data_IF_683841486839
#
_entry.id   IF_683841486839
#
_cell.length_a   1.000
_cell.length_b   1.000
_cell.length_c   1.000
_cell.angle_alpha   90.00
_cell.angle_beta   90.00
_cell.angle_gamma   90.00
#
_symmetry.space_group_name_H-M   'P 1'
#
loop_
_entity.id
_entity.type
_entity.pdbx_description
1 polymer ?
#
# COMPACT_ATOMS: atom_id res chain seq x y z
N UNK A 1 -4.03 -27.03 -18.89
CA UNK A 1 -4.85 -26.72 -20.11
C UNK A 1 -4.79 -25.26 -19.49
N UNK A 2 -4.15 -24.41 -20.74
CA UNK A 2 -3.90 -22.55 -20.59
C UNK A 2 -4.40 -22.26 -21.49
N UNK A 3 -5.76 -21.51 -21.34
CA UNK A 3 -6.54 -21.09 -22.16
C UNK A 3 -7.81 -20.28 -21.52
N UNK A 4 -7.93 -18.85 -21.86
CA UNK A 4 -9.03 -17.83 -20.82
C UNK A 4 -8.25 -17.17 -20.05
N UNK A 5 -7.42 -15.78 -21.05
CA UNK A 5 -7.52 -14.48 -20.51
C UNK A 5 -9.02 -14.03 -19.64
N UNK A 6 -8.57 -14.25 -18.25
CA UNK A 6 -9.91 -13.67 -17.08
C UNK A 6 -9.45 -12.25 -17.63
N UNK A 7 -9.45 -11.08 -18.14
CA UNK A 7 -8.42 -9.51 -17.81
C UNK A 7 -9.62 -8.94 -16.60
N UNK A 8 -10.76 -9.67 -16.21
CA UNK A 8 -11.86 -8.88 -15.33
C UNK A 8 -12.09 -9.41 -14.09
N UNK A 9 -10.49 -9.77 -13.39
CA UNK A 9 -11.15 -10.73 -11.91
C UNK A 9 -11.51 -9.45 -11.06
N UNK A 10 -12.18 -9.50 -10.40
CA UNK A 10 -11.98 -8.15 -9.07
C UNK A 10 -11.09 -8.89 -8.09
N UNK A 11 -10.14 -8.54 -6.85
CA UNK A 11 -9.81 -8.96 -6.32
C UNK A 11 -9.91 -7.61 -5.23
N UNK A 12 -10.66 -8.07 -3.56
CA UNK A 12 -9.82 -7.48 -2.62
C UNK A 12 -9.30 -8.37 -1.31
N UNK A 13 -7.89 -7.42 -1.38
CA UNK A 13 -7.08 -7.84 -0.51
C UNK A 13 -7.99 -7.78 1.12
N UNK A 14 -7.69 -8.69 1.93
CA UNK A 14 -8.05 -9.04 3.08
C UNK A 14 -7.12 -9.59 3.95
N UNK A 15 -8.24 -9.24 5.40
CA UNK A 15 -7.52 -10.36 6.47
C UNK A 15 -8.09 -10.87 7.24
N UNK A 16 -7.85 -11.76 8.30
CA UNK A 16 -8.75 -12.39 9.28
C UNK A 16 -7.99 -13.03 10.34
N UNK A 17 -8.44 -13.27 11.77
CA UNK A 17 -7.30 -13.79 12.82
C UNK A 17 -8.27 -15.32 13.32
N UNK A 18 -7.45 -16.09 13.81
CA UNK A 18 -8.07 -17.26 13.90
C UNK A 18 -6.66 -17.58 14.69
N UNK A 19 -7.22 -17.82 16.27
CA UNK A 19 -6.46 -18.69 17.03
C UNK A 19 -5.80 -17.35 17.79
N UNK A 20 -5.57 -16.54 17.42
CA UNK A 20 -4.89 -15.34 17.75
C UNK A 20 -3.94 -14.24 17.36
N UNK A 21 -3.69 -15.69 15.71
CA UNK A 21 -2.85 -15.24 14.93
C UNK A 21 -3.82 -14.54 13.24
N UNK A 22 -2.79 -13.28 13.12
CA UNK A 22 -3.54 -12.75 12.19
C UNK A 22 -3.19 -12.89 10.73
N UNK A 23 -4.10 -13.28 9.84
CA UNK A 23 -3.29 -13.56 8.57
C UNK A 23 -4.25 -13.21 6.92
N UNK A 24 -3.37 -12.59 6.67
CA UNK A 24 -3.58 -11.51 4.89
C UNK A 24 -3.82 -12.68 4.10
N UNK A 25 -4.68 -12.49 3.32
CA UNK A 25 -4.81 -13.27 1.74
C UNK A 25 -5.87 -12.20 0.83
N UNK A 26 -6.08 -13.25 -0.79
CA UNK A 26 -7.00 -12.25 -0.96
C UNK A 26 -8.21 -12.93 -1.55
N UNK A 27 -9.63 -12.22 -1.63
CA UNK A 27 -10.76 -12.92 -2.25
C UNK A 27 -11.20 -12.10 -3.48
N UNK A 28 -11.33 -12.69 -4.33
CA UNK A 28 -11.66 -12.84 -5.55
C UNK A 28 -13.16 -13.74 -6.27
N UNK A 29 -13.48 -12.32 -7.60
CA UNK A 29 -14.49 -13.24 -8.26
C UNK A 29 -14.17 -12.79 -9.68
N UNK A 30 -14.28 -13.82 -10.72
CA UNK A 30 -14.11 -14.08 -12.32
C UNK A 30 -15.76 -13.98 -12.50
N UNK A 31 -16.55 -13.42 -12.07
CA UNK A 31 -17.96 -13.67 -12.66
C UNK A 31 -18.57 -11.91 -11.91
N UNK A 32 -17.76 -10.98 -12.10
CA UNK A 32 -17.99 -9.51 -12.15
C UNK A 32 -19.04 -9.49 -10.49
N UNK A 33 -18.17 -10.40 -9.25
CA UNK A 33 -18.65 -9.90 -8.10
C UNK A 33 -20.06 -11.01 -8.01
N UNK A 34 -20.72 -12.09 -8.80
CA UNK A 34 -21.76 -13.07 -8.06
C UNK A 34 -21.37 -13.90 -7.09
N UNK A 35 -19.90 -14.22 -7.65
CA UNK A 35 -19.62 -15.70 -7.16
C UNK A 35 -18.20 -14.91 -6.34
N UNK A 36 -17.79 -15.48 -5.05
CA UNK A 36 -16.39 -14.95 -4.54
C UNK A 36 -15.81 -16.70 -4.31
N UNK A 37 -14.23 -16.23 -4.38
CA UNK A 37 -13.43 -17.32 -3.69
C UNK A 37 -12.51 -16.47 -2.64
N UNK A 38 -11.61 -17.82 -2.11
CA UNK A 38 -10.64 -17.08 -0.94
C UNK A 38 -9.29 -17.85 -1.86
N UNK A 39 -8.43 -17.01 -2.12
CA UNK A 39 -7.15 -17.29 -2.04
C UNK A 39 -6.35 -17.74 -1.08
N UNK A 40 -5.01 -18.37 -1.01
CA UNK A 40 -3.80 -19.00 0.06
C UNK A 40 -3.87 -17.54 1.01
N UNK A 41 -3.72 -18.12 2.05
CA UNK A 41 -3.03 -17.47 3.20
C UNK A 41 -1.59 -16.76 2.82
N UNK A 42 -1.60 -15.57 2.91
CA UNK A 42 -0.26 -15.08 1.90
C UNK A 42 0.62 -14.73 2.81
N UNK A 43 0.77 -14.34 4.01
CA UNK A 43 1.36 -14.15 5.52
C UNK A 43 0.47 -14.23 6.58
N UNK A 44 1.15 -14.57 7.82
CA UNK A 44 0.75 -14.42 9.02
C UNK A 44 1.57 -13.42 9.68
N UNK A 45 0.93 -13.05 10.46
CA UNK A 45 1.26 -11.96 11.50
C UNK A 45 1.22 -10.98 10.78
N UNK A 46 0.49 -10.29 9.82
CA UNK A 46 -0.05 -9.35 8.90
C UNK A 46 -1.73 -8.82 9.17
N UNK A 47 -2.09 -7.62 8.46
CA UNK A 47 -3.83 -7.00 8.53
C UNK A 47 -3.65 -6.00 7.55
N UNK A 48 -4.66 -5.25 7.27
CA UNK A 48 -4.37 -4.48 6.44
C UNK A 48 -3.95 -4.14 5.14
N UNK A 49 -3.99 -4.96 3.91
CA UNK A 49 -3.46 -4.91 2.84
C UNK A 49 -3.80 -4.30 1.92
N UNK A 50 -2.90 -3.76 1.20
CA UNK A 50 -3.28 -2.77 -0.41
C UNK A 50 -2.35 -3.96 -1.57
N UNK A 51 -3.08 -3.62 -2.75
CA UNK A 51 -2.43 -4.36 -3.52
C UNK A 51 -2.73 -3.39 -4.66
N UNK A 52 -1.38 -3.53 -5.78
CA UNK A 52 -1.28 -3.04 -6.91
C UNK A 52 -0.81 -4.08 -7.89
N UNK A 53 -1.52 -3.87 -9.14
CA UNK A 53 -1.00 -5.11 -10.40
C UNK A 53 -0.10 -4.46 -11.33
N UNK A 54 1.21 -4.73 -11.80
CA UNK A 54 2.05 -5.02 -12.06
C UNK A 54 2.30 -4.68 -13.73
N UNK A 55 2.79 -4.51 -14.79
CA UNK A 55 2.71 -4.01 -16.32
C UNK A 55 2.71 -5.71 -16.54
N UNK A 56 3.28 -6.54 -15.83
CA UNK A 56 3.30 -7.96 -16.40
C UNK A 56 2.15 -8.78 -15.99
N UNK A 57 1.06 -8.32 -15.42
CA UNK A 57 0.44 -8.97 -14.28
C UNK A 57 0.38 -9.73 -13.19
N UNK A 58 1.52 -9.47 -12.64
CA UNK A 58 2.04 -9.88 -11.45
C UNK A 58 1.02 -8.91 -10.45
N UNK A 59 1.19 -9.46 -9.24
CA UNK A 59 0.27 -8.12 -8.29
C UNK A 59 1.34 -8.33 -6.79
N UNK A 60 1.51 -7.07 -6.61
CA UNK A 60 2.35 -6.54 -5.23
C UNK A 60 1.26 -6.44 -4.29
N UNK A 61 2.06 -7.50 -2.68
CA UNK A 61 0.55 -6.95 -1.72
C UNK A 61 1.55 -5.93 -0.79
N UNK A 62 0.78 -5.11 -0.41
CA UNK A 62 2.04 -4.16 0.92
C UNK A 62 0.77 -4.63 1.82
N UNK A 63 1.42 -5.50 3.37
CA UNK A 63 0.88 -5.57 4.08
C UNK A 63 1.23 -4.75 5.51
N UNK A 64 0.29 -4.75 6.24
CA UNK A 64 0.31 -3.98 7.46
C UNK A 64 1.11 -5.28 8.57
N UNK A 65 2.26 -5.02 9.02
CA UNK A 65 2.50 -6.06 9.78
C UNK A 65 2.66 -5.51 11.07
N UNK A 66 1.90 -6.77 11.77
CA UNK A 66 1.44 -6.76 13.37
C UNK A 66 2.47 -6.33 14.41
N UNK A 67 1.98 -5.61 14.99
CA UNK A 67 3.20 -5.30 16.50
C UNK A 67 4.15 -6.47 17.43
N UNK A 68 5.20 -6.09 17.01
CA UNK A 68 6.13 -7.20 17.42
C UNK A 68 6.88 -8.12 16.74
N UNK A 69 6.30 -8.00 15.50
CA UNK A 69 6.90 -8.75 14.29
C UNK A 69 7.58 -8.45 13.36
N UNK A 70 8.31 -7.09 13.43
CA UNK A 70 8.86 -6.64 12.65
C UNK A 70 8.50 -4.93 12.66
N UNK A 71 9.50 -4.23 12.30
CA UNK A 71 9.22 -2.42 11.91
C UNK A 71 9.01 -2.13 10.31
N UNK A 72 9.07 -2.93 9.73
CA UNK A 72 8.58 -2.33 8.01
C UNK A 72 7.34 -3.70 7.86
N UNK A 73 6.72 -3.28 7.05
CA UNK A 73 5.58 -3.12 5.91
C UNK A 73 5.95 -4.79 5.46
N UNK A 74 4.88 -5.87 5.50
CA UNK A 74 5.33 -6.82 4.82
C UNK A 74 4.82 -6.57 3.08
N UNK A 75 5.99 -7.38 2.30
CA UNK A 75 5.64 -6.93 0.63
C UNK A 75 5.54 -8.42 0.16
N UNK A 76 4.70 -8.86 -0.71
CA UNK A 76 4.32 -10.09 -1.31
C UNK A 76 3.74 -9.87 -2.73
N UNK A 77 4.43 -11.08 -3.40
CA UNK A 77 4.27 -10.97 -5.06
C UNK A 77 2.98 -12.53 -4.97
N UNK A 78 2.24 -12.06 -6.02
CA UNK A 78 1.70 -12.76 -6.75
C UNK A 78 2.17 -12.89 -8.26
N UNK A 79 2.59 -14.43 -9.09
CA UNK A 79 2.37 -14.54 -10.39
C UNK A 79 1.15 -14.96 -10.97
N UNK A 80 0.13 -15.52 -9.89
CA UNK A 80 -1.06 -16.23 -10.84
C UNK A 80 -2.45 -15.69 -10.16
N UNK A 81 -2.33 -14.45 -10.21
CA UNK A 81 -4.16 -13.42 -10.19
C UNK A 81 -4.19 -13.88 -8.75
N UNK A 82 -3.52 -13.54 -7.99
CA UNK A 82 -3.77 -13.57 -6.52
C UNK A 82 -4.14 -14.79 -5.56
N UNK A 83 -4.04 -16.02 -6.91
CA UNK A 83 -4.06 -17.57 -5.74
C UNK A 83 -3.04 -17.54 -4.75
N UNK A 84 -1.76 -17.21 -4.99
CA UNK A 84 -1.13 -18.23 -3.98
C UNK A 84 -0.20 -16.77 -4.29
N UNK A 85 0.68 -16.84 -2.86
CA UNK A 85 1.59 -15.44 -2.92
C UNK A 85 2.80 -15.83 -1.92
N UNK A 86 4.07 -14.89 -2.34
CA UNK A 86 5.71 -15.44 -1.86
C UNK A 86 6.16 -14.10 -1.45
N UNK A 87 7.17 -14.06 -0.35
CA UNK A 87 7.75 -12.40 -0.15
C UNK A 87 8.10 -11.88 -1.53
N UNK A 88 8.08 -10.79 -1.86
CA UNK A 88 8.39 -10.03 -2.80
C UNK A 88 9.86 -9.87 -2.23
N UNK A 89 10.54 -9.95 -3.46
CA UNK A 89 12.22 -9.30 -3.46
C UNK A 89 12.65 -8.42 -4.01
N UNK A 90 13.67 -7.50 -3.85
CA UNK A 90 14.37 -7.03 -4.82
C UNK A 90 13.52 -5.25 -4.37
N UNK A 91 12.34 -5.46 -3.31
CA UNK A 91 11.66 -3.69 -2.85
C UNK A 91 12.10 -3.33 -2.01
N UNK A 92 11.78 -1.85 -1.72
CA UNK A 92 12.43 -1.19 -0.96
C UNK A 92 11.54 -1.27 0.16
N UNK A 93 12.52 -1.29 1.46
CA UNK A 93 11.42 -1.48 2.86
C UNK A 93 10.97 0.11 3.08
N UNK A 94 9.76 -0.60 3.69
CA UNK A 94 9.10 0.32 3.76
C UNK A 94 8.71 0.47 5.23
N UNK A 95 9.14 1.51 6.19
CA UNK A 95 8.48 1.57 7.53
C UNK A 95 7.13 1.21 8.33
N UNK A 96 6.79 0.56 9.22
CA UNK A 96 5.82 0.16 9.87
C UNK A 96 5.38 0.65 11.14
N UNK A 97 4.47 1.77 11.42
CA UNK A 97 4.33 2.32 12.59
C UNK A 97 3.34 2.08 13.20
N UNK A 98 2.30 0.95 13.05
CA UNK A 98 1.16 0.12 13.55
C UNK A 98 -0.12 0.91 12.65
N UNK A 99 -0.04 0.95 11.65
CA UNK A 99 -0.96 2.01 11.40
C UNK A 99 -1.19 1.10 9.55
N UNK A 100 -2.46 1.28 8.95
CA UNK A 100 -2.75 1.19 7.67
C UNK A 100 -1.71 2.19 6.75
N UNK A 101 -1.30 1.81 5.73
CA UNK A 101 -0.89 2.68 4.72
C UNK A 101 -1.24 2.52 2.77
N UNK A 102 -1.42 2.97 2.70
CA UNK A 102 -1.44 3.14 1.08
C UNK A 102 -0.91 3.19 0.15
N UNK A 103 -0.43 2.14 -0.39
CA UNK A 103 0.40 2.16 -2.14
C UNK A 103 -0.43 1.62 -2.66
N UNK A 104 -0.58 2.86 -4.43
CA UNK A 104 -1.14 3.18 -4.97
C UNK A 104 -0.15 3.38 -6.85
N UNK A 105 -0.40 2.88 -7.83
CA UNK A 105 0.35 2.57 -8.90
C UNK A 105 -0.50 4.10 -9.55
N UNK A 106 0.54 4.84 -10.39
CA UNK A 106 0.17 6.39 -10.77
C UNK A 106 0.67 5.77 -12.26
N UNK A 107 0.00 5.62 -13.56
CA UNK A 107 0.52 5.68 -14.87
C UNK A 107 0.53 7.10 -14.97
N UNK A 108 1.43 7.67 -15.62
CA UNK A 108 2.72 9.01 -16.07
C UNK A 108 1.92 9.03 -17.39
N UNK A 109 1.16 10.21 -17.59
CA UNK A 109 0.45 10.45 -18.40
C UNK A 109 2.34 11.02 -19.51
N UNK A 110 2.19 10.62 -20.83
CA UNK A 110 3.32 11.01 -21.96
C UNK A 110 4.74 10.22 -21.37
N UNK A 111 4.43 9.21 -20.48
CA UNK A 111 5.94 8.53 -20.30
C UNK A 111 6.15 7.23 -20.72
N UNK A 112 5.21 6.67 -22.27
CA UNK A 112 5.37 5.43 -23.16
C UNK A 112 5.06 4.44 -22.01
N UNK A 113 4.14 4.74 -21.01
CA UNK A 113 3.38 3.65 -19.93
C UNK A 113 4.37 2.97 -18.84
N UNK A 114 4.75 4.00 -18.42
CA UNK A 114 5.64 4.01 -17.31
C UNK A 114 4.62 4.30 -16.20
N UNK A 115 4.95 4.39 -15.11
CA UNK A 115 4.46 4.23 -14.08
C UNK A 115 4.74 4.32 -12.44
N UNK A 116 4.79 5.25 -11.75
CA UNK A 116 5.38 5.67 -10.64
C UNK A 116 4.30 4.88 -9.58
N UNK A 117 4.64 4.66 -8.21
CA UNK A 117 4.40 3.90 -6.98
C UNK A 117 4.38 4.79 -5.69
N UNK A 118 3.40 5.10 -5.36
CA UNK A 118 3.52 6.18 -4.24
C UNK A 118 2.87 5.44 -2.97
N UNK A 119 3.22 5.71 -2.29
CA UNK A 119 3.35 5.12 -0.51
C UNK A 119 2.74 6.25 0.47
N UNK A 120 1.65 6.31 0.70
CA UNK A 120 1.25 6.62 2.51
C UNK A 120 1.08 6.45 3.21
N UNK A 121 2.04 6.60 4.40
CA UNK A 121 1.70 6.02 5.61
C UNK A 121 2.22 7.13 6.79
N UNK A 122 1.91 7.42 8.53
CA UNK A 122 3.00 7.75 9.32
C UNK A 122 4.36 7.13 9.07
N UNK A 123 5.12 8.19 9.58
CA UNK A 123 6.62 8.04 9.97
C UNK A 123 7.00 7.79 11.52
N UNK A 124 6.14 8.25 12.49
CA UNK A 124 6.63 7.96 13.51
C UNK A 124 5.54 7.28 14.71
N UNK A 125 6.23 6.60 15.29
CA UNK A 125 5.81 5.99 16.40
C UNK A 125 4.39 6.47 17.07
N UNK A 126 3.38 6.12 17.13
CA UNK A 126 2.08 7.00 17.56
C UNK A 126 1.30 7.43 16.97
N UNK A 127 1.43 7.20 15.55
CA UNK A 127 0.59 7.52 14.35
C UNK A 127 0.93 9.29 14.10
N UNK A 128 1.55 9.76 13.60
CA UNK A 128 2.11 10.97 13.90
C UNK A 128 3.11 11.28 12.19
N UNK A 129 2.66 12.51 11.55
CA UNK A 129 3.59 12.42 10.66
C UNK A 129 3.14 11.93 8.97
N UNK A 130 1.84 12.08 8.56
CA UNK A 130 1.55 11.19 7.52
C UNK A 130 2.45 12.15 6.24
N UNK A 131 3.25 11.43 5.66
CA UNK A 131 4.22 11.43 4.39
C UNK A 131 3.58 10.88 3.32
N UNK A 132 4.04 11.59 1.84
CA UNK A 132 4.02 10.56 0.95
C UNK A 132 5.08 10.06 0.73
N UNK A 133 5.40 8.88 -0.32
CA UNK A 133 6.53 8.97 -0.93
C UNK A 133 6.41 8.62 -2.40
N UNK A 134 7.37 8.41 -3.40
CA UNK A 134 7.19 7.82 -4.62
C UNK A 134 8.54 7.51 -5.25
N UNK A 135 8.15 6.25 -5.76
CA UNK A 135 9.44 4.97 -6.76
C UNK A 135 9.00 5.41 -8.20
N UNK A 136 10.11 5.45 -8.83
CA UNK A 136 9.75 5.53 -10.35
C UNK A 136 11.21 4.14 -10.59
N UNK A 137 11.30 3.31 -9.86
CA UNK A 137 12.31 2.04 -10.10
C UNK A 137 10.92 0.77 -9.42
N UNK A 138 9.79 0.94 -9.65
CA UNK A 138 8.75 -0.26 -9.25
C UNK A 138 8.89 -0.90 -7.93
N UNK A 139 8.95 0.21 -7.40
CA UNK A 139 9.36 0.29 -5.96
C UNK A 139 10.52 -0.83 -5.25
N UNK A 140 11.34 -0.41 -5.98
CA UNK A 140 13.01 -0.53 -5.60
C UNK A 140 13.20 0.05 -4.74
N UNK A 141 13.39 1.29 -4.92
CA UNK A 141 13.78 2.88 -4.13
C UNK A 141 12.92 3.89 -4.02
N UNK A 142 12.97 4.69 -2.78
CA UNK A 142 12.18 5.52 -2.59
C UNK A 142 12.82 6.92 -1.96
N UNK A 143 12.72 7.44 -3.53
CA UNK A 143 14.36 8.61 -3.34
C UNK A 143 13.92 9.93 -2.72
N UNK A 144 12.29 9.99 -2.81
CA UNK A 144 11.21 11.67 -3.14
C UNK A 144 10.57 11.37 -1.63
N UNK A 145 10.10 12.19 -0.58
CA UNK A 145 9.03 12.57 -0.01
C UNK A 145 8.74 13.40 0.26
N UNK A 146 7.19 13.73 1.13
CA UNK A 146 6.64 15.26 1.14
C UNK A 146 5.91 14.87 2.31
N UNK A 147 5.67 15.84 3.24
CA UNK A 147 4.94 15.69 4.52
C UNK A 147 3.41 16.04 4.10
N UNK A 148 2.64 15.17 4.44
CA UNK A 148 0.81 15.73 3.81
C UNK A 148 0.70 16.36 5.45
N UNK A 149 0.68 15.60 6.37
CA UNK A 149 0.60 16.42 7.92
C UNK A 149 1.37 16.17 9.25
N UNK A 150 1.80 17.16 9.32
CA UNK A 150 2.89 16.86 10.93
C UNK A 150 2.18 16.54 12.01
N UNK A 151 0.67 16.36 12.30
CA UNK A 151 -0.03 16.43 13.55
C UNK A 151 0.02 14.80 13.91
N UNK A 152 -1.09 14.31 14.50
CA UNK A 152 -1.85 13.42 14.65
C UNK A 152 -2.50 12.95 13.41
N UNK A 153 -1.90 11.30 12.81
CA UNK A 153 -2.53 11.00 11.43
C UNK A 153 -2.90 9.68 11.47
N UNK A 154 -3.44 8.60 10.53
CA UNK A 154 -3.15 7.69 10.79
C UNK A 154 -3.79 7.11 9.39
N UNK A 155 -5.07 6.54 9.17
CA UNK A 155 -5.18 5.88 7.64
C UNK A 155 -5.34 6.67 6.64
N UNK A 156 -4.78 6.35 5.63
CA UNK A 156 -4.65 7.05 4.46
C UNK A 156 -5.41 5.87 2.84
N UNK A 157 -6.13 6.45 1.97
CA UNK A 157 -6.39 6.35 0.86
C UNK A 157 -6.32 7.08 -0.55
N UNK A 158 -5.66 6.38 -1.23
CA UNK A 158 -5.54 7.18 -2.27
C UNK A 158 -6.09 7.03 -3.87
N UNK A 159 -6.15 8.24 -4.71
CA UNK A 159 -7.38 7.88 -5.91
C UNK A 159 -6.50 8.59 -6.59
N UNK A 160 -6.77 8.09 -8.15
CA UNK A 160 -6.09 8.89 -9.46
C UNK A 160 -7.36 10.02 -9.36
N UNK A 161 -6.65 11.06 -10.14
CA UNK A 161 -7.61 11.99 -10.67
C UNK A 161 -7.43 12.47 -11.79
N UNK A 162 -8.45 13.30 -11.98
CA UNK A 162 -8.20 13.85 -13.68
C UNK A 162 -7.12 14.95 -13.47
N UNK A 163 -6.69 14.91 -14.70
CA UNK A 163 -5.31 16.24 -14.42
C UNK A 163 -3.71 15.33 -14.55
N UNK A 164 -4.03 14.29 -14.01
CA UNK A 164 -2.96 13.55 -13.49
C UNK A 164 -2.78 13.89 -12.06
N UNK A 165 -3.26 14.43 -11.48
CA UNK A 165 -3.51 14.90 -9.82
C UNK A 165 -3.50 13.30 -8.66
N UNK A 166 -3.22 13.48 -8.01
CA UNK A 166 -3.26 12.29 -6.69
C UNK A 166 -4.33 13.17 -5.62
N UNK A 167 -4.93 12.24 -5.63
CA UNK A 167 -6.44 12.67 -3.86
C UNK A 167 -5.81 11.78 -3.09
N UNK A 168 -5.43 12.18 -1.98
CA UNK A 168 -5.50 11.27 -1.20
C UNK A 168 -6.60 11.72 0.60
N UNK A 169 -7.46 10.96 0.78
CA UNK A 169 -8.16 10.67 1.72
C UNK A 169 -7.03 10.56 3.28
N UNK A 170 -7.49 10.98 4.34
CA UNK A 170 -6.25 10.84 5.90
C UNK A 170 -6.66 11.09 7.00
N UNK A 171 -7.40 9.99 7.96
CA UNK A 171 -7.62 10.39 9.21
C UNK A 171 -6.49 11.37 10.00
N UNK A 172 -6.68 12.28 10.36
CA UNK A 172 -6.31 13.43 11.09
C UNK A 172 -7.09 13.94 12.07
N UNK A 173 -5.92 14.70 13.14
CA UNK A 173 -6.63 16.17 14.13
C UNK A 173 -5.17 17.03 14.44
N UNK A 174 -5.25 17.45 15.46
CA UNK A 174 -4.96 18.67 15.91
C UNK A 174 -4.01 18.13 17.44
N UNK A 175 -5.02 17.45 18.08
CA UNK A 175 -4.67 16.79 19.16
C UNK A 175 -5.09 15.25 19.09
N UNK A 176 -5.87 14.61 18.44
CA UNK A 176 -6.20 12.94 18.35
C UNK A 176 -6.24 13.15 17.15
N UNK A 177 -5.75 11.24 16.76
CA UNK A 177 -5.29 11.07 15.43
C UNK A 177 -6.63 11.11 14.47
N UNK A 178 -8.00 10.45 14.96
CA UNK A 178 -9.55 11.01 14.61
C UNK A 178 -10.32 11.69 14.68
N UNK A 179 -9.80 13.15 14.36
CA UNK A 179 -10.94 14.24 14.45
C UNK A 179 -11.65 15.03 13.55
N UNK A 180 -10.82 14.94 11.92
CA UNK A 180 -11.43 14.60 11.21
C UNK A 180 -11.29 13.81 10.24
N UNK A 181 -11.35 13.59 8.74
CA UNK A 181 -11.01 12.98 7.48
C UNK A 181 -10.74 14.42 6.61
N UNK A 182 -9.23 14.51 6.48
CA UNK A 182 -9.24 15.54 5.33
C UNK A 182 -8.38 14.51 4.13
N UNK A 183 -9.08 15.84 2.95
CA UNK A 183 -8.76 15.26 2.18
C UNK A 183 -7.95 16.23 1.03
N UNK A 184 -6.39 15.78 0.49
CA UNK A 184 -5.40 16.46 -0.04
C UNK A 184 -5.44 16.11 -1.62
N UNK A 185 -4.83 17.18 -2.11
CA UNK A 185 -4.68 16.55 -4.09
C UNK A 185 -3.15 17.51 -3.91
N UNK A 186 -2.12 16.86 -4.73
CA UNK A 186 -0.87 17.01 -4.99
C UNK A 186 -0.55 16.52 -6.61
N UNK A 187 0.39 17.36 -7.07
CA UNK A 187 0.91 16.68 -8.48
C UNK A 187 2.59 15.96 -8.25
N UNK A 188 2.68 14.80 -8.95
CA UNK A 188 3.91 14.03 -8.84
C UNK A 188 5.37 14.63 -8.55
N UNK A 189 5.11 15.53 -9.92
CA UNK A 189 6.04 16.50 -9.63
C UNK A 189 6.28 17.56 -8.15
N UNK A 190 5.31 17.93 -7.44
CA UNK A 190 5.44 18.31 -6.40
C UNK A 190 6.25 17.31 -5.24
N UNK A 191 5.94 16.40 -4.83
CA UNK A 191 6.18 15.31 -4.38
C UNK A 191 7.91 14.94 -4.63
N UNK A 192 8.20 14.96 -6.12
CA UNK A 192 9.25 14.81 -6.52
C UNK A 192 10.52 15.58 -6.23
N UNK A 193 10.19 16.83 -5.90
CA UNK A 193 10.72 18.05 -5.22
C UNK A 193 11.09 17.86 -4.04
N UNK A 194 10.78 16.94 -3.03
CA UNK A 194 10.57 16.67 -1.13
C UNK A 194 12.04 15.22 -1.54
N UNK A 195 12.85 15.47 0.08
CA UNK A 195 13.60 14.87 0.53
C UNK A 195 12.79 13.67 1.05
N UNK A 196 13.13 12.65 1.67
CA UNK A 196 13.07 11.71 2.35
C UNK A 196 13.47 12.46 3.62
N UNK A 197 12.61 12.29 4.97
CA UNK A 197 12.81 12.40 6.41
C UNK A 197 14.00 10.82 6.38
N UNK A 198 14.86 11.27 7.67
CA UNK A 198 15.20 10.20 8.36
C UNK A 198 14.24 9.31 9.03
N UNK A 199 13.93 8.30 8.88
CA UNK A 199 13.20 6.96 9.12
C UNK A 199 13.56 6.13 9.77
N UNK A 200 13.22 5.74 11.33
CA UNK A 200 13.78 4.68 11.95
C UNK A 200 12.99 3.87 11.85
N UNK A 201 13.28 2.24 11.59
CA UNK A 201 11.97 1.42 11.80
C UNK A 201 11.96 1.09 13.50
N UNK A 202 10.60 1.11 14.06
CA UNK A 202 10.20 0.72 15.73
C UNK A 202 11.21 -0.71 15.92
N UNK A 203 11.71 -0.45 16.88
CA UNK A 203 12.05 -2.03 17.34
C UNK A 203 11.61 -3.25 17.39
N UNK A 204 12.06 -4.07 16.43
CA UNK A 204 11.63 -5.39 16.83
C UNK A 204 11.31 -5.87 18.45
N UNK A 205 10.36 -6.37 18.51
CA UNK A 205 10.59 -7.23 19.88
C UNK A 205 11.03 -8.46 20.16
#
# INVERSE_FOLDING_TARGET
RRGGSRPDRLLIPSYHSDGGTYRTHSLYSDDHGETWQLGSVAAENTSEPQVIELDNHSLVMNARTIAGFGGYRTQLISQDRGLTWRPAEGLGQLVENQCQGCVYRCFRSGSNGQSDWIFTHPITPGRVGVHAWISEDAGRSWPHAQLLWSGPSAYTAMVRMQGGLVGVLMECGEKQTYEQIAFMKFTPEWLKAGKPPEVKPPAAK
#
